data_IF_321299823169
#
_entry.id   IF_321299823169
#
_cell.length_a   1.000
_cell.length_b   1.000
_cell.length_c   1.000
_cell.angle_alpha   90.00
_cell.angle_beta   90.00
_cell.angle_gamma   90.00
#
_symmetry.space_group_name_H-M   'P 1'
#
loop_
_entity.id
_entity.type
_entity.pdbx_description
1 polymer ?
#
# COMPACT_ATOMS: atom_id res chain seq x y z
N UNK A 1 -8.36 6.80 -27.89
CA UNK A 1 -7.97 5.96 -26.96
C UNK A 1 -6.56 6.74 -26.47
N UNK A 2 -5.42 7.58 -27.45
CA UNK A 2 -4.31 7.47 -27.34
C UNK A 2 -4.04 8.89 -26.78
N UNK A 3 -5.04 9.63 -27.35
CA UNK A 3 -4.77 11.37 -27.09
C UNK A 3 -6.45 12.00 -26.86
N UNK A 4 -6.27 13.21 -26.11
CA UNK A 4 -7.79 13.70 -25.43
C UNK A 4 -7.69 15.14 -26.57
N UNK A 5 -5.87 15.32 -26.96
CA UNK A 5 -6.06 16.81 -28.12
C UNK A 5 -4.64 16.50 -28.35
N UNK A 6 -4.67 17.50 -29.17
CA UNK A 6 -2.89 17.45 -29.66
C UNK A 6 -1.58 17.64 -28.63
N UNK A 7 -2.33 17.98 -27.45
CA UNK A 7 -1.27 18.39 -26.50
C UNK A 7 -0.95 17.26 -24.98
N UNK A 8 -2.44 17.12 -24.84
CA UNK A 8 -1.96 16.17 -23.68
C UNK A 8 -2.18 14.50 -24.60
N UNK A 9 -1.43 13.61 -23.36
CA UNK A 9 -1.88 12.24 -23.89
C UNK A 9 -2.75 12.05 -22.68
N UNK A 10 -3.08 10.18 -23.12
CA UNK A 10 -4.92 10.34 -21.77
C UNK A 10 -4.49 10.08 -20.81
N UNK A 11 -3.05 9.31 -20.30
CA UNK A 11 -2.38 8.96 -19.02
C UNK A 11 -2.63 10.92 -18.48
N UNK A 12 -1.81 11.81 -18.74
CA UNK A 12 -1.84 13.03 -18.42
C UNK A 12 -2.75 13.53 -18.02
N UNK A 13 -3.77 13.55 -19.20
CA UNK A 13 -5.33 14.03 -18.71
C UNK A 13 -5.82 13.69 -17.77
N UNK A 14 -6.06 12.41 -17.61
CA UNK A 14 -6.45 11.67 -16.62
C UNK A 14 -6.14 11.74 -14.99
N UNK A 15 -4.81 11.81 -15.22
CA UNK A 15 -3.93 12.33 -14.09
C UNK A 15 -4.08 13.74 -13.45
N UNK A 16 -4.66 14.69 -14.64
CA UNK A 16 -4.87 15.82 -14.12
C UNK A 16 -6.42 16.65 -13.69
N UNK A 17 -7.42 14.90 -14.44
CA UNK A 17 -8.45 15.05 -13.64
C UNK A 17 -8.77 14.77 -12.37
N UNK A 18 -7.81 14.22 -12.26
CA UNK A 18 -8.21 13.05 -10.89
C UNK A 18 -7.20 14.17 -9.77
N UNK A 19 -5.92 14.65 -10.14
CA UNK A 19 -5.40 15.63 -9.38
C UNK A 19 -6.49 16.58 -8.78
N UNK A 20 -7.21 17.48 -9.92
CA UNK A 20 -8.02 18.25 -9.63
C UNK A 20 -9.50 18.12 -9.00
N UNK A 21 -9.78 16.65 -9.11
CA UNK A 21 -11.04 16.07 -8.39
C UNK A 21 -10.47 16.28 -6.95
N UNK A 22 -9.44 15.26 -6.68
CA UNK A 22 -8.33 15.38 -4.73
C UNK A 22 -8.18 16.57 -4.81
N UNK A 23 -7.78 17.67 -5.22
CA UNK A 23 -6.98 18.90 -4.55
C UNK A 23 -8.21 20.37 -4.16
N UNK A 24 -9.54 20.55 -5.35
CA UNK A 24 -10.38 21.52 -5.73
C UNK A 24 -11.34 20.98 -5.20
N UNK A 25 -11.89 19.52 -5.13
CA UNK A 25 -13.48 19.01 -5.05
C UNK A 25 -13.92 18.74 -6.21
N UNK A 26 -13.32 18.97 -7.28
CA UNK A 26 -13.72 18.93 -8.95
C UNK A 26 -12.80 18.53 -10.13
N UNK A 27 -13.26 17.33 -10.65
CA UNK A 27 -12.24 17.48 -12.30
C UNK A 27 -13.22 17.65 -13.22
N UNK A 28 -12.77 18.86 -14.22
CA UNK A 28 -13.80 19.41 -15.06
C UNK A 28 -12.44 19.65 -16.61
N UNK A 29 -13.41 18.83 -17.43
CA UNK A 29 -13.22 18.71 -18.89
C UNK A 29 -14.07 19.26 -20.43
N UNK A 30 -13.52 20.06 -20.24
CA UNK A 30 -14.46 20.66 -21.84
C UNK A 30 -14.18 19.64 -23.34
N UNK A 31 -15.52 19.12 -23.55
CA UNK A 31 -15.60 18.23 -24.78
C UNK A 31 -16.17 18.92 -26.18
N UNK A 32 -15.15 19.45 -27.00
CA UNK A 32 -15.08 19.96 -27.95
C UNK A 32 -15.81 19.02 -28.92
N UNK A 33 -16.98 19.55 -29.75
CA UNK A 33 -17.49 18.79 -30.77
C UNK A 33 -17.72 19.80 -31.71
N UNK A 34 -17.59 18.76 -33.14
CA UNK A 34 -17.88 19.25 -34.57
C UNK A 34 -19.33 19.61 -34.98
N UNK A 35 -19.86 20.20 -36.12
CA UNK A 35 -20.87 20.72 -36.28
C UNK A 35 -22.06 19.18 -36.55
N UNK A 36 -21.19 18.54 -36.56
CA UNK A 36 -21.87 16.63 -36.69
C UNK A 36 -22.11 16.22 -35.12
N UNK A 37 -21.83 16.79 -34.41
CA UNK A 37 -21.64 16.16 -33.02
C UNK A 37 -20.65 15.28 -32.79
N UNK A 38 -19.95 15.32 -33.68
CA UNK A 38 -18.79 14.23 -33.40
C UNK A 38 -17.47 14.69 -32.23
N UNK A 39 -17.15 14.17 -31.61
CA UNK A 39 -16.06 14.65 -30.51
C UNK A 39 -14.63 14.94 -30.58
N UNK A 40 -13.80 15.97 -31.04
CA UNK A 40 -13.00 16.42 -31.38
C UNK A 40 -11.68 16.23 -30.69
N UNK A 41 -11.80 16.74 -29.43
CA UNK A 41 -10.79 16.86 -28.92
C UNK A 41 -11.62 17.28 -27.44
N UNK A 42 -10.48 16.63 -25.69
CA UNK A 42 -11.04 16.91 -24.89
C UNK A 42 -10.40 17.79 -23.70
N UNK A 43 -10.68 18.73 -23.48
CA UNK A 43 -9.65 19.78 -23.02
C UNK A 43 -9.97 20.09 -21.75
N UNK A 44 -8.70 20.24 -20.87
CA UNK A 44 -8.61 20.18 -19.32
C UNK A 44 -9.37 21.71 -18.40
N UNK A 45 -10.15 21.94 -17.78
CA UNK A 45 -10.31 23.16 -17.72
C UNK A 45 -10.09 22.92 -16.07
N UNK A 46 -9.62 24.25 -15.66
CA UNK A 46 -9.29 24.65 -13.96
C UNK A 46 -10.39 24.56 -13.13
N UNK A 47 -11.18 23.77 -12.36
CA UNK A 47 -11.85 23.68 -11.51
C UNK A 47 -12.39 25.55 -10.70
N UNK A 48 -11.11 25.73 -10.64
CA UNK A 48 -10.70 27.14 -9.65
C UNK A 48 -11.26 28.12 -10.27
N UNK A 49 -11.24 28.36 -11.78
CA UNK A 49 -12.27 29.50 -12.74
C UNK A 49 -13.04 28.90 -12.86
N UNK A 50 -14.02 28.10 -12.74
CA UNK A 50 -15.24 28.04 -13.15
C UNK A 50 -16.67 27.72 -12.00
N UNK A 51 -17.62 28.43 -12.18
CA UNK A 51 -18.38 29.17 -11.36
C UNK A 51 -19.66 28.19 -11.91
N UNK A 52 -20.17 27.12 -11.27
CA UNK A 52 -21.34 26.19 -11.90
C UNK A 52 -22.72 26.71 -11.06
N UNK A 53 -23.86 26.80 -11.97
CA UNK A 53 -25.30 27.36 -11.86
C UNK A 53 -26.16 26.49 -12.70
N UNK A 54 -27.12 26.77 -11.75
CA UNK A 54 -28.61 25.90 -12.39
C UNK A 54 -29.11 27.27 -12.94
N UNK A 55 -30.12 27.50 -14.19
CA UNK A 55 -30.93 28.85 -14.52
C UNK A 55 -31.82 27.96 -15.63
N UNK A 56 -33.28 28.24 -15.08
CA UNK A 56 -34.33 27.63 -15.82
C UNK A 56 -34.06 26.08 -16.14
N UNK A 57 -33.78 25.83 -14.47
CA UNK A 57 -33.71 23.99 -14.40
C UNK A 57 -32.15 23.55 -14.97
N UNK A 58 -31.23 23.91 -15.79
CA UNK A 58 -30.38 23.55 -16.54
C UNK A 58 -29.12 23.97 -15.40
N UNK A 59 -28.20 22.90 -15.67
CA UNK A 59 -26.69 23.12 -15.47
C UNK A 59 -25.75 23.61 -16.31
N UNK A 60 -25.47 24.86 -15.88
CA UNK A 60 -24.40 25.90 -16.81
C UNK A 60 -23.40 25.98 -16.03
N UNK A 61 -22.22 26.25 -16.41
CA UNK A 61 -20.48 26.11 -16.18
C UNK A 61 -20.06 27.75 -16.90
N UNK A 62 -19.91 28.32 -15.95
CA UNK A 62 -19.45 29.72 -16.48
C UNK A 62 -17.48 29.27 -16.17
N UNK A 63 -17.08 29.46 -16.81
CA UNK A 63 -15.70 29.25 -17.31
C UNK A 63 -14.99 30.59 -17.78
N UNK A 64 -13.92 31.31 -16.85
CA UNK A 64 -13.38 32.25 -16.93
C UNK A 64 -11.45 32.78 -17.38
N UNK A 65 -11.51 32.45 -18.30
CA UNK A 65 -9.97 32.64 -19.20
C UNK A 65 -9.69 33.78 -19.16
N UNK A 66 -9.00 34.50 -18.14
CA UNK A 66 -8.51 35.60 -18.47
C UNK A 66 -9.43 36.91 -18.19
N UNK A 67 -9.14 37.31 -19.14
CA UNK A 67 -10.71 38.67 -19.34
C UNK A 67 -11.91 37.72 -20.32
N UNK A 68 -11.35 36.48 -20.60
CA UNK A 68 -13.03 36.14 -21.52
C UNK A 68 -13.72 35.38 -20.49
N UNK A 69 -15.65 35.18 -20.51
CA UNK A 69 -16.13 34.53 -20.14
C UNK A 69 -16.77 33.40 -21.23
N UNK A 70 -17.12 32.54 -20.96
CA UNK A 70 -17.46 31.77 -21.78
C UNK A 70 -18.52 30.28 -20.94
N UNK A 71 -19.88 30.29 -21.40
CA UNK A 71 -20.56 29.47 -20.87
C UNK A 71 -20.80 28.10 -21.35
N UNK A 72 -20.60 26.87 -20.85
CA UNK A 72 -20.70 25.41 -21.39
C UNK A 72 -21.88 24.89 -21.07
N UNK A 73 -22.86 23.99 -21.17
CA UNK A 73 -24.00 23.45 -21.12
C UNK A 73 -23.25 22.06 -20.45
N UNK A 74 -24.33 21.58 -19.99
CA UNK A 74 -23.78 20.09 -19.02
C UNK A 74 -22.97 19.22 -19.66
N UNK A 75 -23.93 19.06 -20.75
CA UNK A 75 -23.25 18.14 -21.92
C UNK A 75 -22.00 18.57 -22.52
N UNK A 76 -21.73 19.60 -22.56
CA UNK A 76 -20.51 19.55 -23.05
C UNK A 76 -19.42 19.29 -22.16
N UNK A 77 -19.31 19.41 -20.87
CA UNK A 77 -18.30 19.47 -19.51
C UNK A 77 -18.59 18.05 -19.22
N UNK A 78 -17.32 17.05 -19.01
CA UNK A 78 -17.01 16.01 -17.93
C UNK A 78 -16.82 16.50 -16.54
N UNK A 79 -17.46 16.55 -15.74
CA UNK A 79 -17.40 16.96 -14.34
C UNK A 79 -17.86 15.28 -13.52
N UNK A 80 -16.57 15.46 -12.77
CA UNK A 80 -15.85 14.38 -11.82
C UNK A 80 -15.75 15.19 -10.51
N UNK A 81 -17.07 15.17 -9.35
CA UNK A 81 -16.81 15.78 -8.65
C UNK A 81 -16.59 14.69 -7.16
N UNK A 82 -15.46 15.25 -6.08
CA UNK A 82 -15.14 14.34 -5.43
C UNK A 82 -16.25 13.79 -4.22
N UNK A 83 -17.62 14.85 -3.90
CA UNK A 83 -18.48 14.53 -3.61
C UNK A 83 -19.59 15.65 -4.12
N UNK A 84 -20.37 15.19 -4.83
CA UNK A 84 -22.11 15.50 -5.08
C UNK A 84 -22.56 16.07 -3.93
N UNK A 85 -23.23 17.35 -4.06
CA UNK A 85 -24.06 17.84 -3.00
C UNK A 85 -25.39 17.60 -3.75
N UNK A 86 -26.47 17.47 -2.61
CA UNK A 86 -27.98 16.96 -2.74
C UNK A 86 -28.53 17.91 -3.85
N UNK A 87 -28.27 19.58 -3.87
CA UNK A 87 -28.43 20.49 -5.35
C UNK A 87 -27.70 19.95 -6.84
N UNK A 88 -27.43 18.77 -6.20
CA UNK A 88 -26.39 18.29 -7.86
C UNK A 88 -25.61 19.72 -8.62
N UNK A 89 -25.64 20.29 -7.85
CA UNK A 89 -24.70 21.83 -8.33
C UNK A 89 -23.04 21.91 -7.75
N UNK A 90 -23.33 21.96 -6.30
CA UNK A 90 -22.18 22.11 -5.10
C UNK A 90 -21.59 20.61 -5.01
N UNK A 91 -20.08 21.24 -4.70
CA UNK A 91 -19.56 20.08 -4.59
C UNK A 91 -19.01 20.16 -2.97
N UNK A 92 -18.27 18.81 -1.86
CA UNK A 92 -17.64 18.92 -1.13
C UNK A 92 -15.91 18.71 -1.77
N UNK A 93 -15.34 19.81 -1.34
CA UNK A 93 -13.92 20.64 -1.40
C UNK A 93 -13.17 19.68 -0.27
N UNK A 94 -12.48 18.25 -0.40
CA UNK A 94 -11.88 17.51 0.56
C UNK A 94 -10.78 18.01 1.22
N UNK A 95 -9.78 19.11 0.98
CA UNK A 95 -8.90 19.97 1.50
C UNK A 95 -9.52 21.32 2.08
N UNK A 96 -10.54 21.91 1.99
CA UNK A 96 -11.42 22.59 2.27
C UNK A 96 -12.29 22.24 3.93
N UNK A 97 -12.73 21.15 3.41
CA UNK A 97 -13.61 20.47 4.43
C UNK A 97 -12.87 20.45 5.55
N UNK A 98 -11.74 19.49 5.22
CA UNK A 98 -10.30 18.92 6.27
C UNK A 98 -9.32 20.27 6.91
N UNK A 99 -9.77 21.24 6.18
CA UNK A 99 -8.49 22.37 6.69
C UNK A 99 -7.79 22.31 7.76
N UNK A 100 -8.28 21.74 9.28
CA UNK A 100 -8.40 21.80 10.12
C UNK A 100 -7.03 20.97 10.23
N UNK A 101 -7.33 19.73 9.94
CA UNK A 101 -6.61 18.84 10.17
C UNK A 101 -5.19 19.00 9.18
N UNK A 102 -5.28 19.22 8.25
CA UNK A 102 -4.01 19.90 6.87
C UNK A 102 -3.19 20.84 8.02
N UNK A 103 -3.87 21.81 8.31
CA UNK A 103 -3.77 22.74 9.07
C UNK A 103 -2.67 22.50 10.46
N UNK A 104 -2.80 21.63 11.48
CA UNK A 104 -2.28 20.85 12.27
C UNK A 104 -1.72 20.22 11.38
N UNK A 105 -1.27 19.65 10.83
CA UNK A 105 -0.02 18.68 9.88
C UNK A 105 1.07 19.57 9.80
N UNK A 106 0.73 21.05 8.83
CA UNK A 106 1.48 21.75 8.82
C UNK A 106 2.19 22.77 9.68
N UNK A 107 1.24 22.96 10.82
CA UNK A 107 1.70 23.67 12.58
C UNK A 107 2.68 22.86 12.82
N UNK A 108 2.49 21.39 13.09
CA UNK A 108 4.01 20.59 13.74
C UNK A 108 4.83 20.00 13.07
N UNK A 109 4.34 20.24 11.81
CA UNK A 109 5.85 20.36 10.76
C UNK A 109 6.66 21.52 11.09
N UNK A 110 5.83 22.52 10.79
CA UNK A 110 6.69 23.92 11.15
C UNK A 110 7.41 24.09 12.66
N UNK A 111 6.53 23.32 13.30
CA UNK A 111 6.98 23.35 14.51
C UNK A 111 8.19 22.32 14.75
N UNK A 112 8.18 21.45 14.33
CA UNK A 112 9.64 20.37 14.23
C UNK A 112 10.91 21.50 13.64
N UNK A 113 10.07 21.78 12.48
CA UNK A 113 11.59 22.28 11.99
C UNK A 113 12.07 23.52 12.54
N UNK A 114 11.17 24.39 13.57
CA UNK A 114 11.72 25.53 14.23
C UNK A 114 12.95 24.89 15.36
N UNK A 115 11.92 23.53 15.80
CA UNK A 115 12.52 23.18 17.13
C UNK A 115 14.09 22.85 16.80
N UNK A 116 14.32 22.43 15.81
CA UNK A 116 15.83 21.52 15.25
C UNK A 116 16.67 22.50 14.53
N UNK A 117 16.04 23.43 13.99
CA UNK A 117 16.49 24.68 13.52
C UNK A 117 17.30 25.32 14.77
N UNK A 118 16.79 25.09 15.97
CA UNK A 118 17.40 25.81 16.77
C UNK A 118 17.65 25.01 17.95
N UNK A 119 18.38 23.92 16.96
CA UNK A 119 19.49 22.84 18.01
C UNK A 119 18.50 21.28 18.25
N UNK A 120 17.36 21.47 18.31
CA UNK A 120 16.62 21.05 19.56
C UNK A 120 16.62 21.24 21.11
N UNK A 121 16.92 22.40 21.26
CA UNK A 121 16.39 23.51 22.44
C UNK A 121 15.43 23.70 22.86
N UNK A 122 14.73 23.39 23.62
CA UNK A 122 13.22 24.03 24.47
C UNK A 122 13.57 25.74 24.91
N UNK A 123 12.33 26.52 24.60
CA UNK A 123 12.58 27.83 25.14
C UNK A 123 12.62 27.57 26.44
N UNK A 124 14.15 28.44 26.47
CA UNK A 124 14.47 28.82 28.20
C UNK A 124 14.28 30.09 28.59
N UNK A 125 14.22 30.25 29.96
CA UNK A 125 13.92 30.79 30.72
C UNK A 125 14.57 31.29 31.67
N UNK A 126 15.51 32.47 31.77
CA UNK A 126 16.85 32.84 32.38
C UNK A 126 16.09 33.51 33.53
N UNK A 127 16.57 33.21 35.01
CA UNK A 127 16.11 33.62 36.06
C UNK A 127 17.96 33.32 36.65
N UNK A 128 17.51 34.64 37.67
CA UNK A 128 17.90 35.31 37.70
C UNK A 128 18.61 37.40 38.72
N UNK A 129 19.16 37.64 39.30
CA UNK A 129 19.28 38.97 39.66
C UNK A 129 19.29 39.78 38.63
N UNK A 130 18.37 40.57 37.87
CA UNK A 130 18.43 41.52 36.73
C UNK A 130 18.22 43.16 37.41
N UNK A 131 18.87 44.13 37.33
CA UNK A 131 18.98 45.68 37.77
C UNK A 131 18.51 45.88 36.88
N UNK A 132 17.86 45.53 35.65
CA UNK A 132 16.57 46.78 34.62
C UNK A 132 16.68 45.45 33.67
N UNK A 133 15.27 46.55 33.14
CA UNK A 133 14.72 45.28 31.68
C UNK A 133 15.81 45.73 30.67
N UNK A 134 16.82 46.25 30.40
CA UNK A 134 17.86 46.50 29.61
C UNK A 134 18.97 45.38 29.77
N UNK A 135 18.65 45.02 30.90
CA UNK A 135 20.25 43.95 31.64
C UNK A 135 19.69 43.25 30.98
N UNK A 136 18.21 42.57 31.65
CA UNK A 136 17.39 41.43 30.94
C UNK A 136 17.59 40.90 29.59
N UNK A 137 17.20 42.37 28.82
CA UNK A 137 17.76 42.26 27.13
C UNK A 137 18.87 41.29 26.37
N UNK A 138 19.98 42.87 26.90
CA UNK A 138 21.00 41.73 27.08
C UNK A 138 21.30 40.46 27.48
N UNK A 139 21.47 40.21 28.83
CA UNK A 139 21.35 38.72 29.26
C UNK A 139 20.81 37.86 28.01
N UNK A 140 19.80 37.59 27.35
CA UNK A 140 18.64 37.10 27.04
C UNK A 140 19.49 36.81 25.60
N UNK A 141 19.74 38.32 24.83
CA UNK A 141 20.66 38.20 23.47
C UNK A 141 22.24 37.59 24.00
N UNK A 142 22.93 37.83 25.21
CA UNK A 142 24.34 36.93 25.12
C UNK A 142 24.16 35.61 24.94
N UNK A 143 23.47 34.61 26.12
CA UNK A 143 22.99 33.94 25.94
C UNK A 143 22.09 33.24 25.00
N UNK A 144 21.70 33.52 24.12
CA UNK A 144 21.14 32.95 22.87
C UNK A 144 22.47 33.22 21.52
N UNK A 145 22.95 33.79 22.05
CA UNK A 145 23.75 34.08 21.01
C UNK A 145 25.18 32.97 21.35
N UNK A 146 25.42 32.34 22.50
CA UNK A 146 26.48 31.49 23.20
C UNK A 146 25.95 30.24 22.87
N UNK A 147 24.55 30.29 23.07
CA UNK A 147 23.78 28.57 22.46
C UNK A 147 24.08 28.59 20.84
N UNK A 148 23.43 29.55 20.36
CA UNK A 148 23.87 29.60 19.07
C UNK A 148 25.54 28.86 18.46
N UNK A 149 26.51 29.68 19.21
CA UNK A 149 27.66 29.24 18.90
C UNK A 149 27.98 27.90 19.34
N UNK A 150 27.67 27.36 20.93
CA UNK A 150 27.57 26.14 20.73
C UNK A 150 27.51 24.80 20.15
N UNK A 151 26.06 25.45 19.98
CA UNK A 151 25.65 24.54 18.72
C UNK A 151 26.19 24.59 17.31
N UNK A 152 27.05 25.71 16.74
CA UNK A 152 27.83 25.64 15.58
C UNK A 152 29.00 25.16 15.48
N UNK A 153 30.21 24.97 16.77
CA UNK A 153 31.21 24.88 17.01
C UNK A 153 31.26 23.23 17.81
N UNK A 154 29.60 22.48 17.96
CA UNK A 154 29.61 21.22 19.06
C UNK A 154 30.20 21.63 20.15
N UNK A 155 30.26 22.20 21.07
CA UNK A 155 30.48 22.97 22.12
C UNK A 155 29.43 21.93 23.22
N UNK A 156 29.64 21.62 24.37
CA UNK A 156 28.69 20.79 25.25
C UNK A 156 28.32 21.61 26.67
N UNK A 157 29.12 22.54 26.48
CA UNK A 157 29.01 23.18 27.83
C UNK A 157 28.71 24.87 27.62
N UNK A 158 27.81 25.68 28.33
CA UNK A 158 27.18 26.83 28.37
C UNK A 158 27.85 27.25 29.99
N UNK A 159 28.70 28.46 30.16
CA UNK A 159 29.06 29.02 31.21
C UNK A 159 27.88 29.77 31.64
N UNK A 160 27.34 29.62 32.71
CA UNK A 160 26.19 30.78 33.33
C UNK A 160 27.36 31.70 34.17
N UNK A 161 26.99 33.41 34.17
CA UNK A 161 26.97 34.30 35.58
C UNK A 161 26.66 33.36 36.83
N UNK A 162 27.65 33.81 37.82
CA UNK A 162 26.38 33.17 39.48
C UNK A 162 25.03 33.77 39.47
N UNK A 163 24.62 33.55 40.28
CA UNK A 163 23.05 33.46 40.84
C UNK A 163 22.21 33.13 39.45
N UNK A 164 22.61 32.76 38.61
CA UNK A 164 21.56 32.67 36.86
C UNK A 164 21.45 31.01 37.16
N UNK A 165 20.52 30.71 36.42
CA UNK A 165 19.66 29.36 35.75
C UNK A 165 18.88 29.27 35.01
N UNK A 166 19.17 28.87 33.96
CA UNK A 166 18.15 28.23 32.85
C UNK A 166 17.67 27.41 33.15
N UNK A 167 16.06 27.66 32.70
CA UNK A 167 14.78 26.65 33.31
C UNK A 167 14.42 26.27 31.78
N UNK A 168 13.99 24.94 31.43
CA UNK A 168 13.29 24.78 29.85
C UNK A 168 11.66 25.34 30.42
N UNK A 169 11.15 26.17 29.71
CA UNK A 169 9.57 26.67 29.49
C UNK A 169 9.01 25.99 28.46
N UNK A 170 8.03 25.37 29.40
CA UNK A 170 6.94 24.39 28.85
C UNK A 170 7.09 23.00 29.19
N UNK A 171 6.38 21.83 28.25
CA UNK A 171 6.53 20.56 28.49
C UNK A 171 7.71 20.41 27.48
N UNK A 172 8.86 19.77 27.60
CA UNK A 172 9.79 18.87 27.22
C UNK A 172 8.81 18.16 25.76
N UNK A 173 8.97 18.67 24.79
CA UNK A 173 8.56 17.46 23.76
C UNK A 173 9.24 16.29 23.98
N UNK A 174 8.71 15.34 24.28
CA UNK A 174 9.27 14.19 24.69
C UNK A 174 9.75 14.14 23.00
N UNK A 175 11.10 13.54 22.36
CA UNK A 175 10.68 13.24 21.08
C UNK A 175 10.30 12.07 20.50
N UNK A 176 9.76 10.78 21.22
CA UNK A 176 8.60 10.51 20.58
C UNK A 176 7.49 10.57 20.33
N UNK A 177 6.64 11.19 21.52
CA UNK A 177 5.47 11.83 21.13
C UNK A 177 5.30 12.89 19.77
N UNK A 178 6.54 13.42 19.61
CA UNK A 178 6.39 14.43 18.81
C UNK A 178 6.14 13.45 17.30
N UNK A 179 7.03 12.73 17.18
CA UNK A 179 7.51 11.27 15.81
C UNK A 179 5.73 10.83 16.00
N UNK A 180 5.25 10.01 17.26
CA UNK A 180 4.04 9.49 17.16
C UNK A 180 2.99 10.62 16.66
N UNK A 181 2.41 11.81 16.91
CA UNK A 181 1.46 12.75 16.57
C UNK A 181 2.19 13.35 15.12
N UNK A 182 3.29 13.10 14.52
CA UNK A 182 3.40 13.19 13.17
C UNK A 182 3.01 12.29 12.48
N UNK A 183 3.13 10.88 13.01
CA UNK A 183 2.85 9.36 12.45
C UNK A 183 0.91 9.64 12.56
N UNK A 184 0.63 9.96 13.44
CA UNK A 184 -1.11 10.51 13.63
C UNK A 184 -1.42 11.04 12.46
N UNK A 185 -0.99 12.28 12.28
CA UNK A 185 -0.92 13.22 11.05
C UNK A 185 -1.34 12.19 9.78
N UNK A 186 -0.26 11.49 9.66
CA UNK A 186 -0.51 11.02 8.09
C UNK A 186 -1.50 9.86 8.16
N UNK A 187 -1.83 9.34 9.03
CA UNK A 187 -3.00 8.62 9.33
C UNK A 187 -4.18 9.37 8.76
N UNK A 188 -4.21 10.48 9.46
CA UNK A 188 -5.50 11.31 8.98
C UNK A 188 -5.51 11.74 8.01
N UNK A 189 -4.61 12.10 7.30
CA UNK A 189 -4.60 12.70 5.75
C UNK A 189 -5.17 11.39 5.17
N UNK A 190 -4.17 10.52 5.20
CA UNK A 190 -4.93 9.02 4.51
C UNK A 190 -6.07 8.86 4.43
N UNK A 191 -7.04 9.40 5.50
CA UNK A 191 -8.20 9.06 5.55
C UNK A 191 -9.18 9.86 5.18
N UNK A 192 -9.14 11.36 5.00
CA UNK A 192 -9.29 12.10 4.44
C UNK A 192 -9.45 11.27 2.46
N UNK A 193 -8.80 10.67 2.01
CA UNK A 193 -8.60 10.21 0.87
C UNK A 193 -8.98 8.57 0.77
N UNK A 194 -9.28 8.32 1.75
CA UNK A 194 -9.44 6.64 2.12
C UNK A 194 -8.59 5.77 1.27
N UNK A 195 -6.93 6.26 1.63
CA UNK A 195 -6.01 5.29 0.96
C UNK A 195 -5.41 4.55 2.40
N UNK A 196 -5.03 3.72 2.19
CA UNK A 196 -4.27 2.84 3.51
C UNK A 196 -2.99 3.70 3.27
N UNK A 197 -2.76 3.66 4.87
CA UNK A 197 -1.21 4.44 4.95
C UNK A 197 -0.21 3.95 4.79
N UNK A 198 0.00 2.70 4.30
CA UNK A 198 1.33 2.22 3.57
C UNK A 198 1.83 2.40 2.32
N UNK A 199 0.66 3.27 1.55
CA UNK A 199 0.84 3.87 0.50
C UNK A 199 1.45 5.49 0.76
N UNK A 200 1.40 5.77 2.07
CA UNK A 200 2.22 6.89 2.56
C UNK A 200 3.43 6.14 3.40
N UNK A 201 4.26 5.39 2.87
CA UNK A 201 5.28 4.99 3.44
C UNK A 201 5.12 4.97 5.18
N UNK A 202 3.63 4.94 5.49
CA UNK A 202 3.95 4.33 6.96
C UNK A 202 4.17 2.46 6.88
N UNK A 203 4.80 2.10 7.55
CA UNK A 203 5.31 0.74 7.00
C UNK A 203 4.67 0.04 8.76
N UNK A 204 4.55 0.62 9.91
CA UNK A 204 4.40 0.37 11.28
C UNK A 204 4.04 -0.52 11.44
N UNK A 205 2.52 -0.47 10.68
CA UNK A 205 1.94 -1.97 10.68
C UNK A 205 1.47 -2.91 9.58
N UNK A 206 2.97 -2.89 8.62
CA UNK A 206 2.90 -3.34 7.65
C UNK A 206 3.58 -4.55 7.70
N UNK A 207 2.94 -6.06 7.54
CA UNK A 207 3.94 -7.00 7.31
C UNK A 207 3.68 -7.14 5.65
N UNK A 208 4.91 -7.93 5.88
CA UNK A 208 4.31 -8.58 3.91
C UNK A 208 3.52 -8.69 3.07
N UNK A 209 3.05 -10.06 3.81
CA UNK A 209 1.58 -10.49 4.08
C UNK A 209 0.58 -9.78 4.06
N UNK A 210 0.36 -8.92 4.31
CA UNK A 210 -0.78 -7.71 4.52
C UNK A 210 -0.55 -6.87 3.46
N UNK A 211 0.47 -6.95 2.96
CA UNK A 211 0.44 -5.75 1.65
C UNK A 211 -0.09 -5.88 0.90
N UNK A 212 -0.18 -7.34 -0.12
CA UNK A 212 -1.17 -7.72 -1.08
C UNK A 212 -2.65 -7.79 -0.43
N UNK A 213 -3.16 -7.75 0.44
CA UNK A 213 -4.55 -7.67 1.14
C UNK A 213 -4.84 -6.32 0.98
N UNK A 214 -3.79 -5.09 1.15
CA UNK A 214 -3.87 -3.72 1.30
C UNK A 214 -4.05 -3.17 0.15
N UNK A 215 -3.26 -3.87 -0.99
CA UNK A 215 -3.24 -3.86 -2.21
C UNK A 215 -4.54 -3.75 -2.82
N UNK A 216 -5.13 -4.86 -2.85
CA UNK A 216 -6.61 -5.63 -3.08
C UNK A 216 -7.70 -4.61 -2.37
N UNK A 217 -7.72 -4.42 -1.42
CA UNK A 217 -8.16 -3.30 -0.28
C UNK A 217 -8.38 -2.35 -1.13
N UNK A 218 -7.64 -1.37 -1.59
CA UNK A 218 -7.23 0.15 -1.96
C UNK A 218 -7.70 -0.28 -3.56
N UNK A 219 -7.79 -0.93 -3.80
CA UNK A 219 -8.40 -1.35 -5.55
C UNK A 219 -9.94 -1.66 -5.30
N UNK A 220 -10.53 -2.58 -4.40
CA UNK A 220 -11.63 -2.70 -4.16
C UNK A 220 -12.24 -1.40 -3.26
N UNK A 221 -11.87 -0.93 -2.73
CA UNK A 221 -12.53 0.20 -1.60
C UNK A 221 -12.47 1.82 -2.46
N UNK A 222 -10.90 2.07 -2.61
CA UNK A 222 -10.58 3.29 -2.85
C UNK A 222 -10.91 3.71 -4.46
N UNK A 223 -10.10 2.57 -5.07
CA UNK A 223 -10.46 3.44 -6.51
C UNK A 223 -11.34 2.62 -7.36
N UNK A 224 -11.84 1.34 -6.94
CA UNK A 224 -12.84 1.58 -7.79
C UNK A 224 -13.70 2.28 -8.05
N UNK A 225 -14.12 3.04 -6.99
CA UNK A 225 -15.26 4.12 -6.89
C UNK A 225 -15.01 5.42 -8.32
N UNK A 226 -13.76 5.78 -7.95
CA UNK A 226 -13.19 6.57 -8.65
C UNK A 226 -13.49 6.47 -10.25
N UNK A 227 -13.13 5.21 -10.51
CA UNK A 227 -12.60 4.54 -11.81
C UNK A 227 -14.26 4.14 -12.57
N UNK A 228 -15.18 4.15 -11.86
CA UNK A 228 -16.90 4.22 -11.94
C UNK A 228 -17.48 5.67 -12.07
N UNK A 229 -17.03 6.50 -11.07
CA UNK A 229 -17.33 7.79 -11.60
C UNK A 229 -16.67 8.45 -12.45
N UNK A 230 -15.68 8.27 -13.34
CA UNK A 230 -15.08 8.59 -14.28
C UNK A 230 -15.98 7.98 -15.71
N UNK A 231 -15.87 6.82 -15.59
CA UNK A 231 -16.57 5.58 -16.26
C UNK A 231 -18.36 6.09 -16.64
N UNK A 232 -19.06 6.40 -15.53
CA UNK A 232 -20.32 7.29 -15.72
C UNK A 232 -20.36 8.12 -16.11
N UNK A 233 -19.53 8.80 -15.85
CA UNK A 233 -19.77 10.40 -16.28
C UNK A 233 -19.21 10.19 -18.56
N UNK A 234 -18.29 9.90 -17.75
CA UNK A 234 -17.91 9.41 -19.62
C UNK A 234 -18.82 9.01 -21.00
N UNK A 235 -19.57 7.67 -20.37
CA UNK A 235 -20.20 7.25 -20.86
C UNK A 235 -21.84 7.71 -21.00
N UNK A 236 -22.15 8.82 -19.99
CA UNK A 236 -23.67 9.55 -20.01
C UNK A 236 -23.10 10.75 -21.11
N UNK A 237 -21.24 11.66 -20.78
CA UNK A 237 -21.43 12.67 -22.26
C UNK A 237 -20.82 12.33 -23.35
N UNK A 238 -20.04 11.11 -23.38
CA UNK A 238 -19.10 10.92 -24.76
C UNK A 238 -20.25 10.12 -25.75
N UNK A 239 -20.72 8.92 -25.26
CA UNK A 239 -22.35 8.32 -26.04
C UNK A 239 -23.36 8.42 -25.59
N UNK A 240 -23.77 8.92 -26.80
CA UNK A 240 -25.09 9.63 -26.65
C UNK A 240 -26.51 8.35 -26.81
N UNK A 241 -27.10 8.28 -26.19
CA UNK A 241 -28.15 7.35 -25.82
C UNK A 241 -28.49 6.41 -27.36
N UNK A 242 -27.76 7.02 -28.37
CA UNK A 242 -28.31 6.42 -29.51
C UNK A 242 -26.94 5.68 -30.43
N UNK A 243 -25.69 5.78 -29.19
CA UNK A 243 -24.79 4.75 -29.64
C UNK A 243 -24.35 3.15 -28.48
N UNK A 244 -25.58 2.46 -27.94
CA UNK A 244 -25.37 1.70 -26.98
C UNK A 244 -24.56 0.84 -27.13
N UNK A 245 -23.61 0.65 -28.42
CA UNK A 245 -22.81 -0.66 -28.62
C UNK A 245 -21.15 -0.14 -28.31
N UNK A 246 -20.92 1.30 -27.62
CA UNK A 246 -19.55 1.90 -27.49
C UNK A 246 -20.04 2.14 -25.91
N UNK A 247 -18.83 1.75 -25.06
CA UNK A 247 -18.65 2.19 -23.63
C UNK A 247 -17.42 2.40 -23.39
N UNK A 248 -17.24 2.92 -22.21
CA UNK A 248 -16.08 3.43 -21.15
C UNK A 248 -16.06 2.19 -20.33
N UNK A 249 -14.94 1.42 -20.08
CA UNK A 249 -15.12 0.51 -19.36
C UNK A 249 -13.53 0.65 -18.90
N UNK A 250 -12.82 0.66 -17.34
CA UNK A 250 -11.61 0.57 -17.33
C UNK A 250 -11.03 -0.83 -16.46
N UNK A 251 -9.97 -1.90 -17.41
CA UNK A 251 -9.70 -2.81 -17.23
C UNK A 251 -8.95 -2.57 -15.91
N UNK A 252 -9.38 -3.20 -14.97
CA UNK A 252 -8.66 -3.14 -13.39
C UNK A 252 -7.63 -4.90 -12.95
N UNK A 253 -7.99 -5.65 -14.18
CA UNK A 253 -7.97 -7.00 -14.07
C UNK A 253 -6.18 -7.39 -13.72
N UNK A 254 -5.49 -6.20 -14.45
CA UNK A 254 -3.97 -5.98 -14.22
C UNK A 254 -3.80 -5.47 -12.50
N UNK A 255 -4.65 -4.51 -12.38
CA UNK A 255 -3.86 -4.31 -10.80
C UNK A 255 -4.76 -5.40 -9.81
N UNK A 256 -5.49 -6.02 -9.83
CA UNK A 256 -6.28 -7.56 -9.27
C UNK A 256 -5.15 -8.43 -9.60
N UNK A 257 -4.55 -8.79 -10.67
CA UNK A 257 -3.88 -10.00 -10.91
C UNK A 257 -2.37 -9.69 -9.29
N UNK A 258 -2.65 -10.59 -8.94
CA UNK A 258 -1.81 -11.56 -8.09
C UNK A 258 -0.23 -11.79 -8.65
N UNK A 259 0.54 -12.29 -8.10
CA UNK A 259 1.65 -12.80 -8.49
C UNK A 259 1.75 -13.23 -9.83
N UNK A 260 3.05 -13.55 -10.48
CA UNK A 260 3.07 -14.34 -11.55
C UNK A 260 2.56 -16.13 -11.66
N UNK A 261 2.68 -16.54 -10.52
CA UNK A 261 2.29 -17.98 -10.05
C UNK A 261 0.74 -18.29 -10.39
N UNK A 262 0.44 -17.43 -9.30
CA UNK A 262 -1.36 -17.07 -9.30
C UNK A 262 -2.08 -16.53 -10.49
N UNK A 263 -1.56 -15.82 -11.60
CA UNK A 263 -1.80 -15.94 -12.50
C UNK A 263 -1.88 -16.61 -13.74
N UNK A 264 -1.15 -17.47 -13.46
CA UNK A 264 -0.19 -19.29 -14.44
C UNK A 264 -1.45 -20.09 -14.11
N UNK A 265 -1.68 -20.01 -12.64
CA UNK A 265 -2.86 -20.73 -12.21
C UNK A 265 -3.95 -20.52 -12.08
N UNK A 266 -4.80 -19.68 -12.35
CA UNK A 266 -6.19 -19.11 -12.76
C UNK A 266 -6.62 -18.96 -14.27
N UNK A 267 -4.92 -19.08 -14.99
CA UNK A 267 -5.58 -18.71 -16.65
C UNK A 267 -4.88 -20.25 -16.75
N UNK A 268 -4.61 -21.87 -16.38
CA UNK A 268 -4.50 -23.06 -16.51
C UNK A 268 -5.94 -23.28 -16.10
N UNK A 269 -6.44 -23.02 -15.04
CA UNK A 269 -7.71 -23.11 -14.75
C UNK A 269 -9.11 -23.16 -15.70
N UNK A 270 -9.05 -21.54 -16.49
CA UNK A 270 -9.52 -20.99 -17.26
C UNK A 270 -9.62 -21.67 -18.16
N UNK A 271 -8.59 -21.91 -18.88
CA UNK A 271 -8.16 -22.92 -19.85
C UNK A 271 -9.03 -24.36 -20.00
N UNK A 272 -8.63 -25.17 -18.48
CA UNK A 272 -9.05 -26.47 -18.24
C UNK A 272 -10.57 -26.49 -18.16
N UNK A 273 -11.11 -25.15 -17.53
CA UNK A 273 -12.67 -25.75 -17.72
C UNK A 273 -14.01 -24.71 -18.97
N UNK A 274 -12.79 -24.75 -20.09
CA UNK A 274 -13.48 -23.86 -21.15
C UNK A 274 -13.93 -22.83 -21.07
N UNK A 275 -13.63 -22.10 -20.35
CA UNK A 275 -14.02 -20.52 -19.96
C UNK A 275 -12.86 -19.37 -20.71
N UNK A 276 -11.70 -19.57 -20.78
CA UNK A 276 -10.82 -18.95 -21.64
C UNK A 276 -10.39 -19.74 -22.88
N UNK A 277 -10.34 -19.06 -23.82
CA UNK A 277 -9.17 -19.65 -25.14
C UNK A 277 -7.57 -19.36 -25.29
N UNK A 278 -6.63 -20.25 -25.19
CA UNK A 278 -5.38 -20.29 -25.06
C UNK A 278 -4.95 -18.40 -25.88
N UNK A 279 -5.70 -17.98 -26.77
CA UNK A 279 -5.12 -17.25 -27.29
C UNK A 279 -5.96 -15.70 -26.53
N UNK A 280 -6.65 -15.93 -25.88
CA UNK A 280 -7.68 -15.19 -24.83
C UNK A 280 -6.47 -14.89 -23.86
N UNK A 281 -5.83 -16.02 -23.12
CA UNK A 281 -4.93 -15.83 -22.56
C UNK A 281 -3.86 -15.04 -22.75
N UNK A 282 -3.54 -15.78 -24.47
CA UNK A 282 -1.86 -15.00 -24.60
C UNK A 282 -2.18 -13.63 -24.82
N UNK A 283 -3.67 -12.66 -25.51
CA UNK A 283 -3.82 -11.51 -25.63
C UNK A 283 -3.74 -10.94 -24.01
N UNK A 284 -3.69 -11.70 -22.68
CA UNK A 284 -3.99 -11.08 -21.50
C UNK A 284 -2.32 -10.45 -21.34
N UNK A 285 -1.76 -11.27 -21.86
CA UNK A 285 -0.16 -10.87 -21.87
C UNK A 285 0.65 -10.25 -22.58
N UNK A 286 -0.15 -9.76 -23.70
CA UNK A 286 0.36 -9.12 -25.03
C UNK A 286 0.88 -10.29 -25.51
N UNK A 287 0.27 -11.68 -25.81
CA UNK A 287 1.67 -12.45 -26.97
C UNK A 287 0.58 -12.37 -27.91
N UNK A 288 1.32 -13.26 -29.47
CA UNK A 288 0.68 -13.12 -30.44
C UNK A 288 0.03 -14.19 -30.19
N UNK A 289 -1.45 -14.40 -31.20
CA UNK A 289 -2.12 -15.36 -31.40
C UNK A 289 -1.26 -16.87 -32.21
N UNK A 290 -1.92 -17.55 -31.15
CA UNK A 290 -1.07 -19.29 -31.85
C UNK A 290 -2.11 -19.89 -32.54
N UNK A 291 -1.80 -20.96 -33.44
CA UNK A 291 -2.06 -22.00 -34.28
C UNK A 291 -3.40 -22.72 -33.48
N UNK A 292 -4.48 -22.97 -33.69
CA UNK A 292 -5.25 -23.98 -33.22
C UNK A 292 -6.00 -23.04 -31.35
N UNK A 293 -5.08 -21.71 -31.17
CA UNK A 293 -5.32 -20.95 -30.01
C UNK A 293 -6.57 -20.55 -29.65
N UNK A 294 -7.38 -20.25 -30.28
CA UNK A 294 -8.84 -19.74 -30.81
C UNK A 294 -9.78 -20.48 -30.26
N UNK A 295 -9.50 -22.11 -29.92
CA UNK A 295 -10.14 -23.15 -29.63
C UNK A 295 -10.56 -23.30 -28.01
N UNK A 296 -11.50 -23.14 -26.86
CA UNK A 296 -12.01 -23.97 -26.16
C UNK A 296 -11.30 -25.43 -25.80
N UNK A 297 -10.36 -25.44 -24.80
CA UNK A 297 -9.83 -26.87 -24.17
C UNK A 297 -10.83 -27.35 -22.71
N UNK A 298 -10.88 -28.51 -22.59
CA UNK A 298 -11.86 -28.76 -21.29
C UNK A 298 -10.89 -30.17 -21.47
N UNK A 299 -10.68 -30.31 -19.51
CA UNK A 299 -9.63 -31.62 -19.26
C UNK A 299 -11.12 -32.77 -19.66
N UNK A 300 -10.57 -33.66 -19.98
CA UNK A 300 -11.10 -35.07 -20.46
C UNK A 300 -11.96 -35.95 -19.16
N UNK A 301 -11.25 -35.40 -18.51
CA UNK A 301 -11.86 -36.36 -16.77
C UNK A 301 -12.92 -35.46 -16.48
N UNK A 302 -13.77 -34.52 -17.06
CA UNK A 302 -15.05 -33.48 -16.77
C UNK A 302 -16.06 -34.25 -17.47
N UNK A 303 -17.21 -34.85 -17.30
CA UNK A 303 -18.32 -34.95 -18.40
C UNK A 303 -18.94 -34.54 -17.55
N UNK A 304 -20.67 -34.57 -17.76
CA UNK A 304 -21.56 -34.05 -17.37
C UNK A 304 -21.98 -34.79 -16.51
N UNK A 305 -22.86 -34.44 -15.45
CA UNK A 305 -23.91 -34.97 -14.26
C UNK A 305 -24.32 -36.20 -14.52
N UNK A 306 -24.69 -37.25 -14.55
CA UNK A 306 -25.42 -38.20 -14.70
C UNK A 306 -24.71 -38.94 -15.95
N UNK A 307 -23.50 -38.85 -16.54
CA UNK A 307 -22.89 -39.95 -17.59
C UNK A 307 -22.05 -40.14 -16.94
N UNK A 308 -22.11 -41.62 -17.40
CA UNK A 308 -21.06 -42.86 -16.68
C UNK A 308 -19.94 -41.97 -17.01
N UNK A 309 -18.69 -42.22 -16.96
CA UNK A 309 -17.24 -41.69 -17.00
C UNK A 309 -17.28 -42.68 -18.21
N UNK A 310 -16.17 -42.20 -19.07
CA UNK A 310 -16.28 -43.33 -20.17
C UNK A 310 -14.62 -43.72 -19.62
N UNK A 311 -14.40 -44.75 -19.10
CA UNK A 311 -13.43 -45.34 -18.39
C UNK A 311 -12.23 -45.68 -19.45
N UNK A 312 -11.17 -44.71 -19.18
CA UNK A 312 -10.02 -44.64 -19.86
C UNK A 312 -9.92 -46.34 -20.54
N UNK A 313 -9.21 -46.50 -21.44
CA UNK A 313 -8.94 -47.96 -21.84
C UNK A 313 -7.77 -48.45 -20.90
N UNK A 314 -8.20 -48.99 -20.26
CA UNK A 314 -6.94 -50.10 -19.67
C UNK A 314 -5.85 -49.82 -20.25
N UNK A 315 -4.71 -49.46 -19.15
CA UNK A 315 -3.64 -49.28 -19.75
C UNK A 315 -2.98 -51.25 -20.10
N UNK A 316 -2.75 -51.44 -21.58
CA UNK A 316 -2.35 -52.68 -21.77
C UNK A 316 -1.71 -53.51 -20.90
N UNK A 317 -2.01 -54.17 -19.91
CA UNK A 317 -1.26 -54.52 -18.65
C UNK A 317 -0.12 -55.36 -19.16
N UNK A 318 0.43 -55.81 -20.49
CA UNK A 318 1.55 -56.24 -21.03
C UNK A 318 2.62 -54.84 -21.14
N UNK A 319 2.19 -53.97 -21.94
CA UNK A 319 2.83 -52.42 -21.61
C UNK A 319 3.01 -52.16 -20.32
N UNK A 320 1.94 -51.58 -19.30
CA UNK A 320 2.11 -51.61 -17.96
C UNK A 320 3.07 -51.99 -17.14
N UNK A 321 3.08 -53.41 -17.40
CA UNK A 321 4.25 -54.40 -16.79
C UNK A 321 5.81 -54.37 -17.79
N UNK A 322 5.80 -53.92 -18.55
CA UNK A 322 7.07 -53.80 -19.25
C UNK A 322 7.54 -52.39 -18.17
N UNK A 323 7.16 -51.09 -18.54
CA UNK A 323 7.15 -50.24 -17.82
C UNK A 323 7.84 -49.87 -16.52
N UNK A 324 6.61 -50.77 -15.50
CA UNK A 324 7.56 -51.38 -14.61
C UNK A 324 8.76 -52.07 -14.41
N UNK A 325 9.27 -53.16 -15.31
CA UNK A 325 10.30 -54.01 -14.86
C UNK A 325 11.18 -52.52 -15.38
N UNK A 326 11.12 -51.79 -16.29
CA UNK A 326 11.86 -51.41 -16.98
C UNK A 326 12.56 -50.19 -15.53
N UNK A 327 11.38 -49.15 -15.06
CA UNK A 327 11.71 -48.39 -13.99
C UNK A 327 12.22 -49.29 -12.43
N UNK A 328 11.74 -50.45 -12.46
CA UNK A 328 12.50 -51.37 -11.47
C UNK A 328 13.90 -51.88 -11.66
N UNK A 329 14.59 -51.92 -13.00
CA UNK A 329 15.58 -52.16 -13.00
C UNK A 329 16.58 -50.45 -12.97
N UNK A 330 16.22 -49.92 -13.70
CA UNK A 330 16.82 -48.34 -13.17
C UNK A 330 17.41 -48.14 -11.72
N UNK A 331 16.15 -48.40 -10.61
CA UNK A 331 16.08 -48.31 -9.58
C UNK A 331 17.42 -48.96 -8.66
N UNK A 332 17.62 -50.36 -9.82
CA UNK A 332 18.46 -51.27 -9.53
C UNK A 332 19.83 -50.77 -9.66
N UNK A 333 19.76 -50.33 -10.76
CA UNK A 333 21.20 -49.88 -11.09
C UNK A 333 21.82 -48.67 -10.35
N UNK A 334 20.80 -48.04 -10.10
CA UNK A 334 20.80 -46.58 -9.40
C UNK A 334 21.28 -46.88 -7.90
N UNK A 335 20.98 -47.95 -7.63
CA UNK A 335 21.28 -48.43 -6.19
C UNK A 335 23.04 -49.16 -5.77
N UNK A 336 22.77 -50.17 -6.66
CA UNK A 336 24.33 -50.43 -7.43
C UNK A 336 25.38 -49.65 -7.64
N UNK A 337 25.27 -48.48 -8.21
CA UNK A 337 26.21 -47.46 -8.10
C UNK A 337 26.19 -46.66 -6.66
N UNK A 338 25.51 -46.17 -6.22
CA UNK A 338 25.55 -45.73 -5.03
C UNK A 338 25.70 -46.75 -3.50
N UNK A 339 25.94 -47.79 -4.12
CA UNK A 339 26.84 -49.10 -2.99
C UNK A 339 27.81 -48.94 -3.65
N UNK A 340 28.79 -48.74 -4.45
CA UNK A 340 30.06 -48.59 -5.52
C UNK A 340 30.41 -47.52 -4.90
N UNK A 341 30.00 -46.44 -4.80
CA UNK A 341 30.35 -45.14 -4.12
C UNK A 341 30.48 -45.36 -2.94
N UNK A 342 29.54 -45.91 -2.15
CA UNK A 342 29.37 -46.02 -0.85
C UNK A 342 31.26 -47.07 -0.55
N UNK A 343 31.19 -47.89 -0.94
CA UNK A 343 32.50 -48.84 -0.45
C UNK A 343 33.50 -47.62 -0.82
N UNK A 344 33.83 -47.16 -2.02
CA UNK A 344 34.93 -45.77 -2.61
C UNK A 344 35.34 -45.27 -1.30
N UNK A 345 33.80 -44.57 -1.08
CA UNK A 345 33.83 -43.67 0.07
C UNK A 345 34.91 -44.24 1.46
N UNK A 346 34.28 -45.17 1.63
CA UNK A 346 34.75 -46.17 2.93
C UNK A 346 36.21 -46.52 2.97
N UNK A 347 36.81 -46.80 1.39
CA UNK A 347 37.88 -47.38 1.66
C UNK A 347 38.89 -46.15 1.44
N UNK A 348 38.36 -44.91 0.98
CA UNK A 348 39.14 -43.89 1.15
C UNK A 348 39.38 -43.11 2.40
N UNK A 349 38.42 -43.35 3.38
CA UNK A 349 38.63 -42.47 4.41
C UNK A 349 39.49 -43.82 5.20
N UNK A 350 39.45 -45.20 5.33
CA UNK A 350 39.85 -46.39 5.87
C UNK A 350 42.00 -45.67 5.25
N UNK A 351 41.91 -45.53 4.00
CA UNK A 351 43.27 -44.99 3.38
C UNK A 351 44.42 -43.66 4.35
N UNK A 352 43.19 -43.09 4.74
CA UNK A 352 43.53 -41.46 5.50
C UNK A 352 44.63 -42.13 6.48
N UNK A 353 45.32 -41.09 6.27
CA UNK A 353 46.20 -41.25 7.55
C UNK A 353 45.68 -40.38 8.89
N UNK A 354 46.10 -41.50 10.17
CA UNK A 354 45.45 -40.38 11.19
C UNK A 354 46.04 -39.04 11.51
N UNK A 355 44.88 -38.06 11.81
CA UNK A 355 45.45 -36.63 11.96
C UNK A 355 46.26 -36.62 13.26
N UNK A 356 47.48 -36.46 12.53
CA UNK A 356 48.42 -35.95 13.83
C UNK A 356 48.29 -34.42 14.87
N UNK A 357 47.27 -34.34 15.58
CA UNK A 357 46.69 -33.47 16.43
C UNK A 357 48.15 -33.07 17.47
N UNK A 358 49.26 -32.19 16.89
CA UNK A 358 50.03 -31.46 17.46
C UNK A 358 49.19 -30.37 18.81
N UNK A 359 48.66 -31.07 19.65
CA UNK A 359 47.68 -29.84 20.55
C UNK A 359 49.31 -29.41 21.48
N UNK A 360 49.98 -27.81 21.15
CA UNK A 360 50.72 -27.52 22.03
C UNK A 360 49.68 -26.49 22.44
N UNK A 361 49.67 -26.45 24.24
CA UNK A 361 48.53 -25.79 24.88
C UNK A 361 49.54 -24.16 25.23
N UNK A 362 48.42 -23.40 24.97
CA UNK A 362 49.09 -21.87 24.82
C UNK A 362 47.86 -21.68 26.11
N UNK A 363 48.42 -20.69 27.22
CA UNK A 363 47.75 -20.73 28.42
C UNK A 363 46.52 -19.64 28.00
N UNK A 364 45.54 -19.68 27.58
CA UNK A 364 44.15 -18.60 27.08
C UNK A 364 43.98 -18.39 28.62
N UNK A 365 43.83 -17.08 29.61
CA UNK A 365 43.09 -16.77 30.30
C UNK A 365 42.15 -15.79 29.73
N UNK A 366 40.75 -16.71 29.57
CA UNK A 366 39.59 -16.41 29.52
C UNK A 366 38.53 -16.03 30.73
N UNK A 367 38.51 -14.94 31.00
CA UNK A 367 37.72 -14.70 32.24
C UNK A 367 36.27 -14.46 31.43
N UNK A 368 35.31 -15.41 31.44
CA UNK A 368 33.99 -15.68 30.78
C UNK A 368 33.22 -14.10 31.17
N UNK A 369 32.46 -13.35 30.06
CA UNK A 369 31.38 -12.63 30.38
C UNK A 369 30.18 -13.68 31.10
N UNK A 370 29.87 -13.13 32.54
CA UNK A 370 28.65 -13.88 32.85
C UNK A 370 27.43 -13.17 31.73
N UNK A 371 27.01 -13.62 31.15
CA UNK A 371 25.32 -13.38 30.79
C UNK A 371 24.47 -14.03 31.05
N UNK A 372 23.44 -12.93 32.25
CA UNK A 372 22.68 -13.21 32.88
C UNK A 372 21.27 -13.28 31.69
N UNK A 373 20.85 -13.94 31.61
CA UNK A 373 19.73 -14.82 30.40
C UNK A 373 17.98 -14.94 31.04
N UNK A 374 18.20 -14.27 32.30
CA UNK A 374 17.09 -14.84 32.85
C UNK A 374 15.61 -13.54 32.26
N UNK A 375 15.79 -12.76 31.35
CA UNK A 375 14.73 -12.17 31.48
C UNK A 375 14.42 -11.93 30.04
N UNK A 376 14.54 -12.47 29.02
CA UNK A 376 14.12 -12.12 27.86
C UNK A 376 13.11 -13.21 27.07
N UNK A 377 12.39 -14.27 28.27
CA UNK A 377 11.39 -14.89 27.87
C UNK A 377 10.22 -14.83 28.69
N UNK A 378 9.12 -13.56 28.23
CA UNK A 378 7.45 -13.93 29.25
C UNK A 378 7.44 -15.23 29.44
N UNK A 379 7.17 -16.12 30.29
CA UNK A 379 6.68 -17.51 30.53
C UNK A 379 5.49 -17.11 30.48
N UNK A 380 4.52 -17.10 29.42
CA UNK A 380 3.30 -17.53 29.67
C UNK A 380 2.28 -18.70 30.14
N UNK A 381 2.32 -17.66 31.47
CA UNK A 381 1.11 -18.81 32.15
C UNK A 381 -0.19 -19.88 31.00
N UNK A 382 -0.11 -21.03 32.19
CA UNK A 382 -1.09 -21.82 31.40
C UNK A 382 -2.61 -21.25 31.56
N UNK A 383 -3.51 -21.11 30.59
CA UNK A 383 -4.51 -20.48 30.30
C UNK A 383 -5.71 -21.60 30.57
N UNK A 384 -6.41 -21.69 31.60
CA UNK A 384 -7.43 -22.64 31.84
C UNK A 384 -8.80 -21.95 30.72
N UNK A 385 -9.48 -22.08 30.13
CA UNK A 385 -10.56 -21.51 29.02
C UNK A 385 -11.91 -22.60 29.46
N UNK A 386 -12.53 -21.81 29.92
CA UNK A 386 -14.36 -22.82 30.37
C UNK A 386 -15.46 -22.26 29.75
N UNK A 387 -16.02 -22.70 28.72
CA UNK A 387 -17.18 -22.14 28.39
C UNK A 387 -18.18 -22.76 29.17
N UNK A 388 -19.03 -22.04 29.29
CA UNK A 388 -20.45 -21.81 29.85
C UNK A 388 -21.31 -22.14 28.54
N UNK A 389 -22.75 -22.84 28.42
CA UNK A 389 -23.93 -22.90 27.69
C UNK A 389 -25.04 -22.92 28.22
N UNK A 390 -25.56 -22.27 27.48
CA UNK A 390 -27.26 -21.57 27.93
C UNK A 390 -27.92 -22.79 27.70
N UNK A 391 -29.05 -22.71 27.81
CA UNK A 391 -30.43 -23.84 28.21
C UNK A 391 -30.61 -24.51 27.23
N UNK A 392 -30.09 -23.47 25.70
CA UNK A 392 -30.58 -23.55 24.42
C UNK A 392 -29.04 -24.90 23.56
N UNK A 393 -28.32 -24.91 24.70
CA UNK A 393 -27.18 -25.95 24.49
C UNK A 393 -26.07 -25.17 23.77
N UNK A 394 -26.33 -23.77 23.85
CA UNK A 394 -25.09 -23.02 22.55
C UNK A 394 -24.43 -22.49 23.40
N UNK A 395 -22.93 -22.11 23.32
CA UNK A 395 -21.80 -20.90 24.27
C UNK A 395 -22.57 -19.78 24.33
N UNK A 396 -22.93 -19.71 26.04
CA UNK A 396 -23.13 -18.07 26.78
C UNK A 396 -21.59 -17.29 26.86
N UNK A 397 -20.93 -17.76 26.90
CA UNK A 397 -19.99 -17.36 27.45
C UNK A 397 -18.47 -18.20 27.47
N UNK A 398 -17.48 -17.04 27.95
CA UNK A 398 -16.24 -18.09 27.88
C UNK A 398 -15.47 -17.21 29.24
N UNK A 399 -14.62 -17.74 29.79
CA UNK A 399 -14.22 -17.49 31.32
C UNK A 399 -12.57 -17.88 31.09
N UNK A 400 -12.04 -17.21 31.07
CA UNK A 400 -10.44 -17.14 31.22
C UNK A 400 -10.06 -17.09 32.17
N UNK A 401 -9.17 -17.95 32.82
CA UNK A 401 -8.47 -17.71 34.43
C UNK A 401 -6.69 -18.62 34.10
N UNK A 402 -6.59 -17.45 34.46
CA UNK A 402 -4.67 -17.47 34.27
C UNK A 402 -4.62 -18.56 35.84
N UNK A 403 -3.59 -20.03 35.71
CA UNK A 403 -3.61 -20.74 36.58
C UNK A 403 -2.10 -20.07 37.48
N UNK A 404 -2.27 -20.12 38.42
CA UNK A 404 -1.34 -19.90 39.57
C UNK A 404 -0.12 -20.46 40.06
N UNK A 405 1.01 -20.44 39.71
CA UNK A 405 1.71 -21.84 40.08
C UNK A 405 2.07 -22.12 41.18
N UNK A 406 1.26 -22.18 42.00
CA UNK A 406 1.08 -23.04 43.59
C UNK A 406 0.05 -24.27 43.27
N UNK A 407 -0.34 -24.70 41.96
CA UNK A 407 -1.68 -25.73 41.66
C UNK A 407 -0.77 -26.35 40.54
N UNK A 408 0.52 -27.26 40.67
CA UNK A 408 1.09 -27.71 39.91
C UNK A 408 1.75 -29.00 40.63
#
# INVERSE_FOLDING_TARGET
HDAPNAEWTSFAWRKHLMTSTLLHGRGLSFVERNKAGRIMNIWPLDPTKCVIKRTDGRKLYEYTDGTRKVTYLANEILDIPFMLCADGVSHIDPVEKNRGTIALCLALQSYAQKFFANGGVPPLALYGPMKSPASAARASGDITGAIRDANSERRNVLIMPDGHELKPVGVDPDKSLMVDAQRFQVEQVARIFDIPPVFLQDLTHGTFSNTEQQDLHFVKHTLRQWLKAIEDEMNLKLFATRQRSKFVEFNIDGLLRGDFASRMDGYSKGIQNAVYTPDEVRGFENLPAQEHGDKLYIQGATVPLGTQPIAAPAPDPVKAAEKKAAEIAELEARDEKLTAERRELVDAIKAMPAPVINVTPAPISMTAPTINIENIIPKRGAVEKTATYGTDGRISGMVERELDDEQK
#
